data_IF_388166579413
#
_entry.id   IF_388166579413
#
_cell.length_a   1.000
_cell.length_b   1.000
_cell.length_c   1.000
_cell.angle_alpha   90.00
_cell.angle_beta   90.00
_cell.angle_gamma   90.00
#
_symmetry.space_group_name_H-M   'P 1'
#
loop_
_entity.id
_entity.type
_entity.pdbx_description
1 polymer ?
#
# COMPACT_ATOMS: atom_id res chain seq x y z
N UNK A 1 -14.43 -34.37 15.19
CA UNK A 1 -13.79 -33.22 15.93
C UNK A 1 -13.62 -31.97 14.70
N UNK A 2 -14.54 -31.12 14.45
CA UNK A 2 -14.46 -30.00 13.71
C UNK A 2 -13.33 -29.12 14.42
N UNK A 3 -12.37 -28.21 13.87
CA UNK A 3 -11.81 -27.26 13.92
C UNK A 3 -12.31 -26.40 13.44
N UNK A 4 -13.21 -26.04 14.10
CA UNK A 4 -13.71 -24.72 14.30
C UNK A 4 -12.51 -24.07 14.49
N UNK A 5 -11.97 -23.05 14.14
CA UNK A 5 -10.85 -21.87 14.46
C UNK A 5 -11.55 -20.40 14.21
N UNK A 6 -12.87 -20.81 14.94
CA UNK A 6 -13.38 -19.38 14.97
C UNK A 6 -12.63 -19.01 16.12
N UNK A 7 -11.93 -17.79 16.14
CA UNK A 7 -11.51 -16.93 17.06
C UNK A 7 -12.48 -17.14 18.22
N UNK A 8 -11.95 -17.70 19.38
CA UNK A 8 -13.07 -17.78 20.57
C UNK A 8 -13.09 -16.27 20.68
N UNK A 9 -14.63 -15.71 21.31
CA UNK A 9 -14.35 -14.40 21.47
C UNK A 9 -14.18 -14.03 23.24
N UNK A 10 -13.04 -13.73 23.08
CA UNK A 10 -12.41 -13.24 24.46
C UNK A 10 -13.20 -12.17 24.37
N UNK A 11 -13.18 -11.75 26.33
CA UNK A 11 -14.13 -10.48 26.44
C UNK A 11 -13.41 -9.08 25.82
N UNK A 12 -12.73 -9.13 25.09
CA UNK A 12 -12.11 -8.38 23.90
C UNK A 12 -13.05 -7.86 22.57
N UNK A 13 -14.17 -8.67 22.45
CA UNK A 13 -15.10 -8.94 21.62
C UNK A 13 -16.57 -8.80 22.04
N UNK A 14 -16.61 -7.81 23.70
CA UNK A 14 -17.80 -6.92 23.86
C UNK A 14 -18.37 -6.29 22.66
N UNK A 15 -19.13 -6.44 21.65
CA UNK A 15 -19.07 -5.96 20.37
C UNK A 15 -19.02 -4.28 20.19
N UNK A 16 -18.61 -3.79 21.64
CA UNK A 16 -18.44 -2.13 21.32
C UNK A 16 -17.33 -1.83 21.19
N UNK A 17 -16.31 -2.55 22.00
CA UNK A 17 -15.21 -1.82 22.21
C UNK A 17 -14.45 -1.41 20.91
N UNK A 18 -14.28 -2.28 19.49
CA UNK A 18 -13.57 -1.55 18.87
C UNK A 18 -14.52 -0.05 17.95
N UNK A 19 -15.50 -0.34 18.19
CA UNK A 19 -16.61 1.00 17.92
C UNK A 19 -16.12 2.25 18.71
N UNK A 20 -15.89 1.88 20.11
CA UNK A 20 -15.40 3.14 21.13
C UNK A 20 -14.11 3.43 20.89
N UNK A 21 -13.24 2.69 20.16
CA UNK A 21 -11.47 2.98 19.95
C UNK A 21 -11.97 3.76 18.72
N UNK A 22 -12.71 3.40 17.73
CA UNK A 22 -12.80 4.12 16.29
C UNK A 22 -13.78 5.93 16.89
N UNK A 23 -14.94 5.63 17.91
CA UNK A 23 -14.94 7.22 18.42
C UNK A 23 -14.21 7.92 18.85
N UNK A 24 -13.36 7.44 19.92
CA UNK A 24 -12.38 8.19 21.04
C UNK A 24 -11.23 8.61 19.87
N UNK A 25 -10.72 7.61 18.76
CA UNK A 25 -9.94 8.15 17.59
C UNK A 25 -10.52 9.42 17.15
N UNK A 26 -11.78 9.19 16.42
CA UNK A 26 -12.42 10.30 16.06
C UNK A 26 -12.27 11.98 16.66
N UNK A 27 -12.96 11.52 17.96
CA UNK A 27 -12.99 12.88 18.45
C UNK A 27 -11.22 13.27 18.97
N UNK A 28 -10.65 12.29 18.67
CA UNK A 28 -8.84 12.75 19.38
C UNK A 28 -8.81 13.69 17.71
N UNK A 29 -8.96 13.48 16.68
CA UNK A 29 -8.71 13.87 15.62
C UNK A 29 -9.12 15.16 15.14
N UNK A 30 -10.71 15.08 15.54
CA UNK A 30 -11.73 16.53 15.85
C UNK A 30 -10.72 17.45 16.36
N UNK A 31 -10.20 16.90 17.37
CA UNK A 31 -9.50 17.88 18.33
C UNK A 31 -8.33 18.78 17.93
N UNK A 32 -7.81 17.73 17.23
CA UNK A 32 -6.46 18.33 17.04
C UNK A 32 -6.68 19.08 15.21
N UNK A 33 -7.56 18.78 14.58
CA UNK A 33 -7.69 19.81 13.36
C UNK A 33 -8.80 20.60 13.48
N UNK A 34 -9.53 20.89 14.98
CA UNK A 34 -10.45 21.95 15.22
C UNK A 34 -9.59 22.91 15.27
N UNK A 35 -9.73 24.86 14.70
CA UNK A 35 -9.58 26.08 15.59
C UNK A 35 -10.17 25.78 16.50
N UNK A 36 -8.38 26.09 17.58
CA UNK A 36 -8.48 26.09 18.74
C UNK A 36 -7.37 26.62 19.60
N UNK A 37 -7.28 27.05 20.80
CA UNK A 37 -6.05 27.19 21.86
C UNK A 37 -5.12 25.68 21.78
N UNK A 38 -3.80 25.84 22.07
CA UNK A 38 -2.88 24.71 22.41
C UNK A 38 -3.37 23.67 23.20
N UNK A 39 -3.68 24.23 24.58
CA UNK A 39 -4.37 23.16 25.41
C UNK A 39 -5.37 22.40 24.88
N UNK A 40 -6.14 22.90 24.31
CA UNK A 40 -7.06 21.51 23.11
C UNK A 40 -6.39 20.64 22.15
N UNK A 41 -5.72 21.10 21.47
CA UNK A 41 -4.50 20.00 20.98
C UNK A 41 -3.95 19.40 21.76
N UNK A 42 -3.40 19.76 23.03
CA UNK A 42 -2.79 18.59 23.78
C UNK A 42 -3.63 17.61 24.28
N UNK A 43 -5.16 18.10 24.57
CA UNK A 43 -5.66 17.31 25.36
C UNK A 43 -6.38 16.35 24.05
N UNK A 44 -5.99 16.75 22.98
CA UNK A 44 -6.41 15.82 21.27
C UNK A 44 -5.57 14.78 21.34
N UNK A 45 -3.97 15.75 21.40
CA UNK A 45 -2.48 14.59 21.43
C UNK A 45 -2.61 13.36 22.41
N UNK A 46 -3.09 14.02 23.52
CA UNK A 46 -3.33 13.00 24.79
C UNK A 46 -4.49 11.79 24.48
N UNK A 47 -5.55 12.44 23.85
CA UNK A 47 -6.32 11.35 23.68
C UNK A 47 -5.70 10.40 22.26
N UNK A 48 -5.29 11.05 21.12
CA UNK A 48 -5.10 10.13 20.84
C UNK A 48 -3.75 9.29 20.68
N UNK A 49 -3.03 9.41 22.07
CA UNK A 49 -2.19 8.30 22.37
C UNK A 49 -2.90 7.25 23.34
N UNK A 50 -3.70 7.85 24.22
CA UNK A 50 -4.62 6.96 24.71
C UNK A 50 -5.29 5.97 23.48
N UNK A 51 -6.05 6.40 22.80
CA UNK A 51 -6.62 5.88 22.16
C UNK A 51 -5.50 4.94 21.31
N UNK A 52 -4.60 5.04 20.73
CA UNK A 52 -3.92 4.46 19.81
C UNK A 52 -2.97 2.94 20.87
N UNK A 53 -2.73 3.53 22.65
CA UNK A 53 -2.03 3.00 23.18
C UNK A 53 -3.68 1.54 23.54
N UNK A 54 -4.82 2.11 23.75
CA UNK A 54 -5.51 0.83 23.62
C UNK A 54 -6.12 -0.67 22.24
N UNK A 55 -5.61 0.67 20.86
CA UNK A 55 -5.64 -0.23 20.16
C UNK A 55 -4.68 -1.23 19.89
N UNK A 56 -3.44 -0.59 20.50
CA UNK A 56 -2.79 -1.46 20.09
C UNK A 56 -2.38 -3.02 21.34
N UNK A 57 -3.10 -2.50 22.75
CA UNK A 57 -3.80 -3.73 23.63
C UNK A 57 -4.97 -4.69 22.92
N UNK A 58 -5.91 -3.98 22.06
CA UNK A 58 -6.77 -4.45 21.74
C UNK A 58 -6.11 -5.63 20.58
N UNK A 59 -5.41 -5.29 19.60
CA UNK A 59 -4.72 -5.90 18.46
C UNK A 59 -3.30 -7.13 19.24
N UNK A 60 -3.06 -6.80 20.32
CA UNK A 60 -2.05 -7.97 20.82
C UNK A 60 -2.71 -9.16 21.70
N UNK A 61 -4.14 -8.76 22.25
CA UNK A 61 -4.69 -10.04 22.22
C UNK A 61 -5.51 -10.77 21.11
N UNK A 62 -5.72 -10.37 20.11
CA UNK A 62 -6.28 -10.47 18.69
C UNK A 62 -5.03 -11.26 18.13
N UNK A 63 -3.92 -11.38 18.34
CA UNK A 63 -2.87 -12.37 17.64
C UNK A 63 -2.86 -13.38 18.63
N UNK A 64 -3.23 -14.54 17.77
CA UNK A 64 -2.61 -15.81 18.33
C UNK A 64 -0.75 -15.68 19.13
N UNK A 65 -0.83 -16.28 20.40
CA UNK A 65 0.11 -16.64 21.01
C UNK A 65 1.17 -17.51 20.39
N UNK A 66 0.63 -18.81 19.35
CA UNK A 66 1.18 -19.47 18.80
C UNK A 66 2.21 -19.25 17.55
N UNK A 67 2.09 -17.79 16.93
CA UNK A 67 2.53 -17.37 16.27
C UNK A 67 3.71 -16.81 16.24
N UNK A 68 5.17 -16.82 15.56
CA UNK A 68 6.38 -16.62 15.76
C UNK A 68 6.74 -14.79 16.84
N UNK A 69 6.97 -14.52 17.40
CA UNK A 69 6.39 -13.49 18.66
C UNK A 69 7.31 -12.54 18.14
N UNK A 70 8.20 -12.52 17.40
CA UNK A 70 8.98 -11.51 16.58
C UNK A 70 8.42 -11.01 15.15
N UNK A 71 7.34 -11.51 14.78
CA UNK A 71 6.38 -11.17 13.49
C UNK A 71 5.61 -10.35 13.69
N UNK A 72 4.63 -11.21 15.47
CA UNK A 72 3.83 -10.20 15.86
C UNK A 72 4.28 -8.75 16.54
N UNK A 73 5.22 -8.73 17.34
CA UNK A 73 6.25 -7.52 17.87
C UNK A 73 6.23 -6.20 16.61
N UNK A 74 6.61 -7.12 15.36
CA UNK A 74 7.49 -6.05 14.08
C UNK A 74 5.76 -5.85 13.44
N UNK A 75 4.74 -6.30 13.57
CA UNK A 75 3.62 -6.23 12.83
C UNK A 75 3.26 -4.61 13.52
N UNK A 76 3.33 -4.76 15.19
CA UNK A 76 2.74 -4.01 15.63
C UNK A 76 3.75 -2.26 15.77
N UNK A 77 4.66 -2.60 15.17
CA UNK A 77 5.19 -1.73 15.51
C UNK A 77 5.24 -0.82 14.09
N UNK A 78 5.05 -1.38 13.11
CA UNK A 78 4.74 -0.91 11.82
C UNK A 78 3.47 -0.37 11.75
N UNK A 79 2.00 -0.88 12.29
CA UNK A 79 1.13 -0.66 12.37
C UNK A 79 1.15 1.02 13.01
N UNK A 80 1.70 0.61 14.20
CA UNK A 80 1.49 2.13 15.08
C UNK A 80 2.37 3.29 14.25
N UNK A 81 3.32 3.16 13.54
CA UNK A 81 4.54 3.68 12.82
C UNK A 81 3.21 4.57 11.89
N UNK A 82 2.87 3.95 10.94
CA UNK A 82 1.94 3.99 9.72
C UNK A 82 0.80 5.17 10.15
N UNK A 83 -0.14 4.38 11.64
CA UNK A 83 -1.43 5.13 11.72
C UNK A 83 -0.84 6.62 12.28
N UNK A 84 0.26 6.71 13.41
CA UNK A 84 0.53 7.96 13.98
C UNK A 84 1.21 9.09 12.73
N UNK A 85 1.90 8.21 12.29
CA UNK A 85 2.38 9.41 10.85
C UNK A 85 1.45 9.67 9.86
N UNK A 86 0.39 9.12 9.81
CA UNK A 86 -1.27 9.41 8.38
C UNK A 86 -1.74 10.33 9.47
N UNK A 87 -1.93 10.72 10.96
CA UNK A 87 -2.41 11.51 11.64
C UNK A 87 -1.81 12.47 11.45
N UNK A 88 -0.69 12.03 11.57
CA UNK A 88 0.82 13.68 11.79
C UNK A 88 0.66 14.39 10.26
N UNK A 89 0.25 13.29 9.04
CA UNK A 89 0.76 13.88 7.96
C UNK A 89 -0.95 14.72 7.41
N UNK A 90 -1.76 14.81 8.03
CA UNK A 90 -3.15 15.66 8.40
C UNK A 90 -3.19 16.69 8.99
N UNK A 91 -2.46 16.73 10.09
CA UNK A 91 -2.45 17.68 11.09
C UNK A 91 -1.66 18.71 11.03
N UNK A 92 -0.50 18.28 10.25
CA UNK A 92 1.05 19.06 9.89
C UNK A 92 0.72 20.44 9.10
N UNK A 93 0.62 21.36 9.74
CA UNK A 93 0.49 22.90 8.80
C UNK A 93 1.57 23.04 7.79
N UNK A 94 2.60 22.60 7.64
CA UNK A 94 3.53 22.62 6.66
C UNK A 94 4.08 21.77 6.16
N UNK A 95 3.41 21.32 4.62
CA UNK A 95 3.28 20.82 3.36
C UNK A 95 4.89 19.53 3.45
N UNK A 96 5.36 20.30 3.65
CA UNK A 96 7.22 19.80 3.21
C UNK A 96 7.13 18.56 4.49
N UNK A 97 6.75 19.15 5.93
CA UNK A 97 6.69 17.65 7.11
C UNK A 97 5.46 16.94 6.86
N UNK A 98 4.73 17.20 6.26
CA UNK A 98 3.31 16.30 5.84
C UNK A 98 3.45 15.26 5.28
N UNK A 99 4.66 15.78 3.95
CA UNK A 99 4.80 14.80 3.11
C UNK A 99 5.87 13.68 3.27
N UNK A 100 7.18 14.37 4.00
CA UNK A 100 7.95 13.49 5.03
C UNK A 100 7.18 12.55 6.00
N UNK A 101 6.10 13.01 6.52
CA UNK A 101 5.01 11.78 7.48
C UNK A 101 4.20 10.48 6.33
N UNK A 102 4.01 11.25 4.91
CA UNK A 102 3.55 10.39 4.42
C UNK A 102 4.51 8.94 3.79
N UNK A 103 5.57 9.76 3.74
CA UNK A 103 6.87 8.99 2.93
C UNK A 103 6.83 7.60 4.11
N UNK A 104 6.85 7.89 5.65
CA UNK A 104 6.98 7.21 6.71
C UNK A 104 5.88 6.26 6.60
N UNK A 105 4.33 6.40 6.35
CA UNK A 105 3.35 5.73 5.92
C UNK A 105 3.67 4.63 4.90
N UNK A 106 4.20 4.76 4.08
CA UNK A 106 4.43 4.10 2.63
C UNK A 106 5.14 3.30 2.96
N UNK A 107 6.95 3.63 4.11
CA UNK A 107 7.71 2.96 4.21
C UNK A 107 7.41 1.82 5.46
N UNK A 108 6.38 2.36 6.31
CA UNK A 108 5.66 1.35 7.01
C UNK A 108 4.71 0.41 6.48
N UNK A 109 3.84 0.51 5.78
CA UNK A 109 3.46 -0.25 4.71
C UNK A 109 3.75 -1.18 4.22
N UNK A 110 5.23 -0.68 3.74
CA UNK A 110 6.03 -1.77 3.17
C UNK A 110 6.66 -2.83 3.98
N UNK A 111 7.17 -2.87 5.05
CA UNK A 111 6.98 -3.41 5.86
C UNK A 111 6.18 -4.46 6.34
N UNK A 112 5.26 -4.08 6.75
CA UNK A 112 3.79 -5.14 6.58
C UNK A 112 3.45 -5.69 5.60
N UNK A 113 3.74 -5.59 4.10
CA UNK A 113 4.06 -5.95 2.90
C UNK A 113 4.87 -7.58 3.23
N UNK A 114 6.19 -7.08 3.74
CA UNK A 114 7.11 -8.16 3.82
C UNK A 114 6.96 -8.90 5.25
N UNK A 115 5.91 -8.61 5.92
CA UNK A 115 5.36 -9.17 7.23
C UNK A 115 4.23 -10.44 6.69
N UNK A 116 3.95 -10.25 5.24
CA UNK A 116 2.54 -10.59 4.56
C UNK A 116 3.76 -11.91 3.49
N UNK A 117 4.57 -11.92 3.44
CA UNK A 117 5.91 -12.38 2.32
C UNK A 117 5.32 -11.91 0.91
N UNK A 118 4.47 -10.58 0.74
CA UNK A 118 4.59 -9.94 -0.24
C UNK A 118 5.84 -9.03 -0.77
N UNK A 119 7.03 -9.88 -1.08
CA UNK A 119 8.11 -9.02 -1.22
C UNK A 119 7.83 -8.17 -2.62
N UNK A 120 7.31 -8.46 -3.52
CA UNK A 120 7.00 -7.37 -5.02
C UNK A 120 6.29 -6.36 -4.43
N UNK A 121 5.10 -6.43 -3.20
CA UNK A 121 4.53 -5.70 -3.33
C UNK A 121 5.34 -4.66 -2.40
N UNK A 122 5.80 -4.91 -1.39
CA UNK A 122 6.56 -4.09 -0.69
C UNK A 122 7.79 -3.06 -1.25
N UNK A 123 8.76 -3.81 -2.39
CA UNK A 123 9.56 -3.35 -2.91
C UNK A 123 8.92 -2.21 -4.00
N UNK A 124 8.00 -2.71 -4.74
CA UNK A 124 7.24 -1.38 -5.26
C UNK A 124 6.87 -0.34 -4.60
N UNK A 125 6.26 -0.74 -3.47
CA UNK A 125 5.94 0.73 -2.90
C UNK A 125 6.95 1.59 -2.55
N UNK A 126 7.97 0.79 -1.87
CA UNK A 126 9.67 1.49 -1.81
C UNK A 126 9.45 2.62 -3.31
N UNK A 127 9.97 1.64 -3.94
CA UNK A 127 10.52 2.38 -5.30
C UNK A 127 9.77 3.37 -6.13
N UNK A 128 8.40 2.94 -6.18
CA UNK A 128 7.32 3.46 -7.06
C UNK A 128 6.54 4.94 -6.30
N UNK A 129 6.31 4.56 -5.16
CA UNK A 129 5.30 5.05 -4.01
C UNK A 129 6.29 6.06 -3.42
N UNK A 130 7.40 5.64 -2.54
CA UNK A 130 7.94 6.69 -1.89
C UNK A 130 9.30 7.19 -2.19
N UNK A 131 9.90 6.30 -3.55
CA UNK A 131 10.98 7.13 -4.50
C UNK A 131 10.68 7.64 -5.56
N UNK A 132 9.89 7.19 -6.41
CA UNK A 132 9.66 8.34 -7.49
C UNK A 132 8.34 9.01 -7.49
N UNK A 133 7.47 8.54 -6.75
CA UNK A 133 6.01 9.63 -6.74
C UNK A 133 6.58 10.64 -5.40
N UNK A 134 6.91 10.11 -4.44
CA UNK A 134 6.78 10.84 -3.26
C UNK A 134 7.80 11.90 -3.37
N UNK A 135 8.67 11.62 -3.67
CA UNK A 135 9.86 12.69 -3.77
C UNK A 135 9.72 13.49 -4.88
N UNK A 136 9.00 13.68 -6.38
CA UNK A 136 9.26 14.12 -7.29
C UNK A 136 7.89 15.09 -6.76
N UNK A 137 6.45 14.90 -5.71
CA UNK A 137 5.51 15.36 -5.26
C UNK A 137 6.47 16.37 -4.13
N UNK A 138 7.67 15.79 -3.62
CA UNK A 138 7.87 16.60 -2.39
C UNK A 138 8.83 18.09 -3.26
N UNK A 139 9.31 17.40 -3.56
CA UNK A 139 10.15 18.40 -4.73
C UNK A 139 9.50 19.87 -5.24
N UNK A 140 8.18 19.48 -5.77
CA UNK A 140 7.24 20.32 -6.51
C UNK A 140 6.84 20.94 -5.33
N UNK A 141 5.84 20.47 -4.60
CA UNK A 141 5.46 21.18 -2.78
C UNK A 141 6.76 22.15 -2.53
N UNK A 142 7.99 21.48 -2.24
CA UNK A 142 9.06 22.71 -1.59
C UNK A 142 9.32 24.15 -2.86
N UNK A 143 9.23 23.51 -4.27
CA UNK A 143 9.02 24.76 -5.01
C UNK A 143 8.36 25.56 -4.71
N UNK A 144 7.39 25.32 -4.99
CA UNK A 144 5.87 26.22 -4.91
C UNK A 144 5.35 26.84 -3.61
N UNK A 145 6.25 26.58 -2.66
CA UNK A 145 5.93 27.62 -0.86
C UNK A 145 6.89 28.53 -1.15
N UNK A 146 7.85 28.34 -2.09
CA UNK A 146 9.21 29.38 -2.16
C UNK A 146 8.79 30.27 -2.80
N UNK A 147 8.13 30.08 -3.79
CA UNK A 147 7.60 31.08 -4.71
C UNK A 147 6.96 31.40 -4.36
N UNK A 148 5.62 31.40 -3.37
CA UNK A 148 4.96 32.03 -2.92
C UNK A 148 5.04 33.28 -1.67
N UNK A 149 6.02 33.00 -1.00
CA UNK A 149 6.71 33.61 0.16
C UNK A 149 7.46 35.13 -0.59
N UNK A 150 8.27 35.10 -1.84
CA UNK A 150 8.54 35.76 -2.66
C UNK A 150 7.73 37.21 -3.15
N UNK A 151 6.76 37.14 -3.44
CA UNK A 151 5.79 37.41 -4.07
C UNK A 151 4.42 38.38 -3.14
N UNK A 152 4.33 38.07 -1.97
CA UNK A 152 3.37 38.37 -1.09
C UNK A 152 4.02 39.68 -0.03
N UNK A 153 3.68 40.50 0.15
CA UNK A 153 3.78 42.10 1.56
C UNK A 153 2.25 41.99 2.04
N UNK A 154 1.23 42.11 1.06
CA UNK A 154 0.01 41.98 1.86
C UNK A 154 -1.60 41.55 1.29
N UNK A 155 -0.89 39.86 0.60
CA UNK A 155 -2.43 39.25 0.30
C UNK A 155 -1.58 37.68 1.03
N UNK A 156 -2.48 37.19 2.83
CA UNK A 156 -1.95 35.97 2.88
C UNK A 156 -2.61 35.21 1.57
N UNK A 157 -1.58 34.85 1.20
CA UNK A 157 -2.46 33.24 0.01
C UNK A 157 -2.92 32.34 0.73
N UNK A 158 -4.59 32.64 0.19
CA UNK A 158 -5.69 31.21 0.41
C UNK A 158 -5.57 30.11 0.56
N UNK A 159 -4.51 29.54 0.94
CA UNK A 159 -4.48 28.26 1.45
C UNK A 159 -4.90 28.13 2.70
N UNK A 160 -5.98 27.35 3.03
CA UNK A 160 -7.06 27.24 4.30
C UNK A 160 -6.02 26.16 5.11
N UNK A 161 -5.13 27.21 6.04
CA UNK A 161 -4.15 26.05 6.70
C UNK A 161 -4.85 25.50 8.08
N UNK A 162 -5.92 25.37 7.71
CA UNK A 162 -7.14 24.80 8.57
C UNK A 162 -8.09 24.14 8.03
N UNK A 163 -9.00 22.74 8.39
CA UNK A 163 -10.03 22.57 8.28
C UNK A 163 -11.39 23.03 8.00
N UNK A 164 -11.77 23.67 6.81
CA UNK A 164 -13.27 23.79 6.59
C UNK A 164 -14.06 23.29 7.69
N UNK A 165 -14.42 22.26 7.13
CA UNK A 165 -15.32 21.44 8.12
C UNK A 165 -14.98 20.30 9.03
N UNK A 166 -14.01 20.64 9.80
CA UNK A 166 -13.35 19.19 10.62
C UNK A 166 -14.37 18.24 11.35
N UNK A 167 -15.88 18.61 11.45
CA UNK A 167 -16.95 18.00 12.09
C UNK A 167 -17.23 17.10 11.11
N UNK A 168 -17.54 17.37 9.92
CA UNK A 168 -18.43 16.47 8.79
C UNK A 168 -17.22 15.38 8.06
N UNK A 169 -15.97 15.81 8.13
CA UNK A 169 -14.76 14.93 7.46
C UNK A 169 -15.10 13.87 9.03
N UNK A 170 -15.14 14.55 10.33
CA UNK A 170 -14.69 13.39 11.28
C UNK A 170 -15.88 12.18 10.97
N UNK A 171 -17.12 13.00 11.31
CA UNK A 171 -18.19 12.26 11.04
C UNK A 171 -18.30 11.14 10.32
N UNK A 172 -18.07 11.62 8.72
CA UNK A 172 -17.39 10.72 7.68
C UNK A 172 -16.84 9.66 7.86
N UNK A 173 -15.78 10.01 8.17
CA UNK A 173 -14.51 8.94 8.41
C UNK A 173 -15.08 7.98 9.88
N UNK A 174 -15.64 8.52 10.97
CA UNK A 174 -16.57 7.73 11.57
C UNK A 174 -16.82 6.83 11.27
N UNK A 175 -17.95 7.10 10.36
CA UNK A 175 -18.79 6.25 9.67
C UNK A 175 -18.27 5.26 8.83
N UNK A 176 -16.89 5.32 8.04
CA UNK A 176 -16.46 4.35 7.26
C UNK A 176 -15.42 3.42 8.15
N UNK A 177 -14.77 4.12 9.32
CA UNK A 177 -14.34 3.74 10.02
C UNK A 177 -14.83 2.33 10.88
N UNK A 178 -16.13 2.58 11.46
CA UNK A 178 -17.02 1.48 11.94
C UNK A 178 -17.79 0.67 10.97
N UNK A 179 -17.64 1.10 9.66
CA UNK A 179 -18.09 0.28 8.71
C UNK A 179 -17.58 -0.81 8.57
N UNK A 180 -16.04 -0.76 7.96
CA UNK A 180 -14.91 -1.16 7.97
C UNK A 180 -14.59 -2.35 8.82
N UNK A 181 -14.67 -1.60 10.44
CA UNK A 181 -14.50 -2.38 11.75
C UNK A 181 -16.06 -3.60 11.65
N UNK A 182 -16.60 -3.31 11.13
CA UNK A 182 -17.98 -3.85 10.80
C UNK A 182 -18.30 -5.53 9.65
N UNK A 183 -17.36 -4.91 9.13
CA UNK A 183 -17.17 -5.69 7.73
C UNK A 183 -15.68 -6.46 8.46
N UNK A 184 -14.82 -6.22 8.89
CA UNK A 184 -13.62 -7.21 8.79
C UNK A 184 -14.31 -8.10 10.28
N UNK A 185 -14.98 -7.35 11.32
CA UNK A 185 -15.10 -8.45 12.76
C UNK A 185 -16.11 -9.39 12.39
N UNK A 186 -17.55 -9.19 11.47
CA UNK A 186 -18.61 -9.44 11.70
C UNK A 186 -18.78 -10.49 9.77
N UNK A 187 -18.17 -9.74 9.06
CA UNK A 187 -17.83 -10.27 7.77
C UNK A 187 -16.95 -11.45 7.17
N UNK A 188 -15.79 -11.03 7.79
CA UNK A 188 -14.27 -11.85 7.12
C UNK A 188 -14.73 -13.48 8.40
N UNK A 189 -15.68 -13.53 9.05
CA UNK A 189 -15.60 -14.69 9.80
C UNK A 189 -17.02 -15.31 8.62
N UNK A 190 -17.66 -14.97 7.88
CA UNK A 190 -18.93 -15.59 7.12
C UNK A 190 -17.96 -15.83 5.54
N UNK A 191 -16.94 -15.80 5.46
CA UNK A 191 -16.07 -15.89 4.55
C UNK A 191 -15.80 -16.92 4.37
N UNK A 192 -15.70 -18.09 3.22
CA UNK A 192 -14.94 -19.43 3.19
C UNK A 192 -13.80 -19.11 3.56
N UNK A 193 -12.73 -19.71 4.63
CA UNK A 193 -11.63 -19.70 4.70
C UNK A 193 -10.55 -19.81 3.57
N UNK A 194 -9.76 -18.82 3.68
CA UNK A 194 -8.59 -18.35 2.07
C UNK A 194 -8.35 -19.79 1.76
N UNK A 195 -7.93 -19.86 0.81
CA UNK A 195 -7.03 -21.24 0.06
C UNK A 195 -6.26 -21.68 0.83
N UNK A 196 -7.00 -22.93 0.84
CA UNK A 196 -5.95 -23.84 2.16
C UNK A 196 -5.29 -23.78 1.93
N UNK A 197 -3.83 -23.96 2.62
CA UNK A 197 -2.40 -24.17 2.29
C UNK A 197 -1.93 -25.15 0.76
N UNK A 198 -2.79 -26.10 0.74
CA UNK A 198 -2.90 -27.30 -0.24
C UNK A 198 -3.08 -26.82 -1.39
N UNK A 199 -3.83 -25.12 -1.23
CA UNK A 199 -3.90 -24.70 -2.93
C UNK A 199 -3.24 -23.42 -3.23
N UNK A 200 -2.60 -23.13 -2.15
CA UNK A 200 -1.07 -21.91 -2.22
C UNK A 200 0.13 -23.35 -2.92
N UNK A 201 0.17 -24.21 -1.96
CA UNK A 201 0.80 -25.10 -2.41
C UNK A 201 1.05 -25.67 -4.13
N UNK A 202 -0.30 -25.84 -3.75
CA UNK A 202 -0.78 -26.33 -5.72
C UNK A 202 0.13 -25.18 -6.88
N UNK A 203 -0.91 -24.19 -6.70
CA UNK A 203 -0.11 -22.99 -7.29
C UNK A 203 1.07 -22.57 -7.80
N UNK A 204 1.60 -23.19 -6.61
CA UNK A 204 3.10 -23.04 -6.52
C UNK A 204 4.01 -24.31 -7.18
N UNK A 205 3.59 -25.25 -7.24
CA UNK A 205 3.27 -26.56 -7.88
C UNK A 205 3.45 -26.31 -9.53
N UNK A 206 2.07 -25.58 -9.83
CA UNK A 206 1.64 -25.05 -11.08
C UNK A 206 2.46 -24.84 -12.21
N UNK A 207 2.76 -23.15 -11.15
CA UNK A 207 4.05 -22.25 -11.64
C UNK A 207 5.19 -22.87 -12.26
N UNK A 208 5.64 -23.85 -11.52
CA UNK A 208 7.03 -24.76 -11.59
C UNK A 208 6.68 -25.32 -12.05
N UNK A 209 6.13 -26.20 -13.37
CA UNK A 209 5.80 -26.90 -14.19
C UNK A 209 5.43 -25.87 -15.47
N UNK A 210 4.91 -25.02 -15.51
CA UNK A 210 5.50 -23.82 -16.50
C UNK A 210 6.60 -23.39 -16.69
N UNK A 211 7.76 -23.64 -15.97
CA UNK A 211 8.80 -22.71 -15.50
C UNK A 211 9.96 -24.14 -16.11
N UNK A 212 10.10 -24.46 -17.25
CA UNK A 212 11.14 -25.43 -17.67
C UNK A 212 12.11 -25.49 -17.14
N UNK A 213 13.65 -24.29 -17.36
CA UNK A 213 14.05 -24.16 -16.44
C UNK A 213 14.77 -24.65 -15.00
N UNK A 214 13.52 -23.66 -14.64
CA UNK A 214 13.50 -24.41 -12.88
C UNK A 214 13.11 -25.86 -12.74
N UNK A 215 12.00 -25.90 -12.91
CA UNK A 215 11.28 -26.92 -12.80
C UNK A 215 12.69 -28.28 -13.18
N UNK A 216 13.22 -28.23 -14.16
CA UNK A 216 14.89 -29.15 -14.34
C UNK A 216 15.64 -29.14 -13.90
N UNK A 217 16.08 -27.85 -13.22
CA UNK A 217 17.10 -27.70 -12.44
C UNK A 217 16.36 -28.24 -10.67
N UNK A 218 15.43 -28.57 -10.34
CA UNK A 218 14.99 -28.62 -8.80
C UNK A 218 14.81 -29.91 -9.53
N UNK A 219 14.48 -30.89 -10.14
CA UNK A 219 14.42 -32.82 -10.29
C UNK A 219 15.53 -33.40 -10.34
N UNK A 220 16.50 -32.33 -11.30
CA UNK A 220 18.33 -32.61 -11.27
C UNK A 220 18.90 -32.52 -10.06
N UNK A 221 18.33 -31.25 -9.22
CA UNK A 221 18.77 -31.30 -7.95
C UNK A 221 18.27 -32.53 -6.73
N UNK A 222 17.24 -32.91 -7.16
CA UNK A 222 16.85 -33.92 -6.35
C UNK A 222 17.71 -35.32 -6.66
N UNK A 223 17.83 -35.52 -8.16
CA UNK A 223 18.26 -36.89 -8.52
C UNK A 223 18.97 -36.56 -9.89
N UNK A 224 20.67 -36.18 -9.13
CA UNK A 224 21.27 -35.92 -10.16
C UNK A 224 22.10 -36.95 -11.32
N UNK A 225 21.83 -37.60 -11.38
CA UNK A 225 21.56 -39.21 -12.75
C UNK A 225 20.34 -38.80 -13.50
N UNK A 226 19.62 -38.27 -13.02
CA UNK A 226 18.45 -38.52 -14.02
C UNK A 226 18.42 -37.68 -15.40
N UNK A 227 18.42 -38.45 -16.45
CA UNK A 227 18.21 -37.82 -17.65
C UNK A 227 16.75 -37.20 -17.80
N UNK A 228 16.96 -35.71 -18.50
CA UNK A 228 15.76 -34.99 -19.42
C UNK A 228 15.60 -34.93 -21.07
N UNK A 229 14.81 -35.48 -21.11
CA UNK A 229 13.59 -36.05 -20.51
C UNK A 229 13.45 -37.71 -19.87
N UNK A 230 12.82 -37.53 -18.69
CA UNK A 230 12.40 -38.42 -18.22
C UNK A 230 12.32 -40.32 -19.32
N UNK A 231 12.51 -41.05 -18.75
CA UNK A 231 11.97 -42.31 -19.69
C UNK A 231 10.83 -42.38 -20.16
N UNK A 232 9.99 -42.14 -21.37
CA UNK A 232 9.15 -42.32 -21.08
C UNK A 232 7.80 -41.94 -20.69
N UNK A 233 8.34 -40.66 -20.33
CA UNK A 233 7.45 -39.34 -20.30
C UNK A 233 6.98 -38.34 -21.32
N UNK A 234 5.40 -38.89 -21.66
CA UNK A 234 4.89 -38.11 -22.86
C UNK A 234 4.68 -36.35 -22.46
N UNK A 235 4.28 -35.87 -21.64
CA UNK A 235 4.61 -34.77 -21.08
C UNK A 235 5.39 -34.48 -19.44
N UNK A 236 5.26 -32.95 -19.19
CA UNK A 236 6.34 -32.92 -18.17
C UNK A 236 5.39 -33.37 -16.88
N UNK A 237 5.82 -34.17 -15.74
CA UNK A 237 5.33 -34.80 -14.12
C UNK A 237 4.89 -33.56 -13.78
N UNK A 238 3.63 -33.90 -13.50
CA UNK A 238 2.87 -32.68 -12.23
C UNK A 238 3.65 -32.66 -10.98
N UNK A 239 3.78 -31.49 -10.39
CA UNK A 239 4.60 -31.60 -8.89
C UNK A 239 2.96 -32.26 -8.19
N UNK A 240 3.08 -32.90 -7.11
CA UNK A 240 2.59 -33.08 -6.56
C UNK A 240 3.11 -32.81 -4.80
N UNK A 241 1.48 -32.44 -3.60
CA UNK A 241 2.42 -32.17 -2.44
C UNK A 241 0.97 -33.19 -1.35
N UNK A 242 2.45 -33.47 -0.38
CA UNK A 242 1.69 -34.52 0.64
C UNK A 242 2.56 -34.02 2.61
N UNK A 243 2.34 -34.46 2.99
CA UNK A 243 2.98 -33.94 4.52
C UNK A 243 4.43 -33.46 4.66
N UNK A 244 5.45 -34.18 3.27
CA UNK A 244 6.42 -33.42 3.77
C UNK A 244 7.21 -32.83 2.47
N UNK A 245 5.95 -32.33 2.04
CA UNK A 245 6.65 -31.31 1.06
C UNK A 245 5.96 -31.71 -0.62
N UNK A 246 6.96 -30.49 -1.65
CA UNK A 246 6.35 -30.77 -2.79
C UNK A 246 7.38 -31.88 -3.78
N UNK A 247 6.65 -32.99 -4.28
CA UNK A 247 7.54 -34.09 -4.73
C UNK A 247 7.08 -33.91 -6.35
N UNK A 248 7.75 -35.14 -7.23
CA UNK A 248 7.42 -35.52 -8.47
C UNK A 248 7.69 -36.86 -8.75
N UNK A 249 6.59 -37.74 -9.36
CA UNK A 249 6.70 -38.65 -9.57
C UNK A 249 7.41 -38.98 -11.01
N UNK A 250 8.03 -39.80 -10.77
CA UNK A 250 9.13 -40.44 -12.20
C UNK A 250 9.79 -41.95 -11.99
N UNK A 251 9.69 -42.65 -13.13
CA UNK A 251 10.12 -44.19 -12.99
C UNK A 251 9.71 -44.87 -12.21
N UNK A 252 8.53 -44.27 -11.59
CA UNK A 252 8.00 -45.62 -10.30
C UNK A 252 8.31 -45.20 -8.93
N UNK A 253 9.55 -43.89 -8.88
CA UNK A 253 10.07 -43.27 -7.49
C UNK A 253 9.45 -41.90 -7.74
N UNK A 254 9.29 -41.46 -6.19
CA UNK A 254 8.90 -40.21 -5.92
C UNK A 254 9.87 -39.46 -5.41
N UNK A 255 10.43 -38.54 -5.98
CA UNK A 255 11.51 -37.26 -6.35
C UNK A 255 11.20 -35.82 -5.56
N UNK A 256 11.38 -35.92 -4.16
CA UNK A 256 11.37 -34.74 -3.42
C UNK A 256 11.77 -33.37 -3.68
N UNK A 257 11.07 -32.56 -4.09
CA UNK A 257 11.55 -31.15 -4.56
C UNK A 257 11.98 -30.30 -3.28
N UNK A 258 13.16 -29.51 -3.46
CA UNK A 258 13.67 -28.46 -2.71
C UNK A 258 12.78 -27.55 -2.45
N UNK A 259 12.27 -27.27 -1.13
CA UNK A 259 11.56 -25.74 -1.23
C UNK A 259 12.13 -24.44 -2.09
N UNK A 260 13.02 -24.56 -1.78
CA UNK A 260 14.37 -23.74 -2.10
C UNK A 260 13.67 -23.13 -3.90
N UNK A 261 13.55 -24.50 -4.53
CA UNK A 261 13.27 -24.60 -6.17
C UNK A 261 11.99 -23.66 -6.13
N UNK A 262 11.28 -23.74 -5.14
CA UNK A 262 9.78 -23.13 -5.77
C UNK A 262 9.84 -21.73 -6.30
N UNK A 263 8.95 -21.40 -7.05
CA UNK A 263 9.07 -20.00 -7.73
C UNK A 263 8.86 -19.32 -6.48
N UNK A 264 9.33 -18.25 -6.71
CA UNK A 264 9.68 -17.12 -5.98
C UNK A 264 8.09 -15.73 -5.96
N UNK A 265 7.75 -14.95 -5.18
CA UNK A 265 6.53 -14.63 -4.88
C UNK A 265 6.83 -13.67 -6.12
N UNK A 266 7.82 -13.05 -6.40
CA UNK A 266 8.41 -12.13 -7.83
C UNK A 266 7.82 -12.90 -9.17
N UNK A 267 7.84 -14.32 -8.99
CA UNK A 267 8.12 -14.65 -10.28
C UNK A 267 6.53 -15.08 -10.41
N UNK A 268 5.54 -15.70 -9.50
CA UNK A 268 4.21 -15.75 -9.00
C UNK A 268 3.21 -14.56 -9.83
N UNK A 269 4.41 -13.14 -9.82
CA UNK A 269 3.64 -12.10 -10.06
C UNK A 269 3.66 -11.61 -11.72
N UNK A 270 5.15 -12.07 -11.44
CA UNK A 270 5.41 -11.64 -12.91
C UNK A 270 4.97 -12.44 -13.95
N UNK A 271 4.70 -13.99 -13.25
CA UNK A 271 4.01 -14.86 -14.23
C UNK A 271 2.44 -14.94 -15.06
N UNK A 272 1.77 -14.11 -13.44
CA UNK A 272 0.43 -13.56 -13.52
C UNK A 272 0.12 -12.52 -13.96
N UNK A 273 0.87 -11.62 -14.29
CA UNK A 273 0.65 -10.34 -15.28
C UNK A 273 0.90 -10.20 -16.94
N UNK A 274 1.63 -11.30 -17.29
CA UNK A 274 2.11 -12.06 -18.60
C UNK A 274 1.21 -12.99 -18.83
N UNK A 275 0.73 -14.02 -18.08
CA UNK A 275 -0.53 -14.77 -18.61
C UNK A 275 -1.99 -14.85 -18.01
N UNK A 276 -2.25 -14.36 -17.03
CA UNK A 276 -3.21 -13.93 -16.74
C UNK A 276 -4.03 -12.76 -16.75
N UNK A 277 -3.19 -11.67 -16.85
CA UNK A 277 -3.42 -10.63 -17.42
C UNK A 277 -2.78 -9.70 -18.22
N UNK A 278 -2.57 -9.87 -19.32
CA UNK A 278 -1.79 -9.17 -20.52
C UNK A 278 -2.58 -7.59 -21.02
N UNK A 279 -3.73 -7.92 -20.77
CA UNK A 279 -4.81 -6.23 -21.25
C UNK A 279 -4.26 -5.49 -20.45
N UNK A 280 -4.22 -5.44 -19.33
CA UNK A 280 -4.11 -5.12 -17.72
C UNK A 280 -2.96 -4.03 -18.27
N UNK A 281 -1.58 -5.21 -18.41
CA UNK A 281 0.06 -4.71 -18.72
C UNK A 281 -0.38 -3.96 -19.80
N UNK A 282 -1.09 -3.87 -20.93
CA UNK A 282 -0.77 -3.44 -21.88
C UNK A 282 -1.88 -1.64 -21.82
N UNK A 283 -2.85 -2.20 -20.96
CA UNK A 283 -3.43 -0.80 -20.51
C UNK A 283 -1.96 0.16 -19.86
N UNK A 284 -1.93 -0.46 -19.17
CA UNK A 284 -0.77 0.59 -17.95
C UNK A 284 0.22 0.83 -19.03
N UNK A 285 0.43 0.30 -20.11
CA UNK A 285 1.77 0.80 -20.81
C UNK A 285 1.40 1.69 -21.46
N UNK A 286 -0.43 1.91 -22.08
CA UNK A 286 -0.44 3.22 -22.89
C UNK A 286 -1.27 4.27 -21.82
N UNK A 287 -1.57 4.11 -20.56
CA UNK A 287 -1.62 5.20 -19.79
C UNK A 287 -0.43 6.12 -19.38
N UNK A 288 0.35 5.27 -19.25
CA UNK A 288 2.19 5.43 -18.97
C UNK A 288 2.52 6.36 -20.13
N UNK A 289 2.32 6.17 -21.02
CA UNK A 289 2.53 6.89 -22.48
C UNK A 289 1.82 8.26 -22.41
N UNK A 290 0.76 8.05 -22.49
CA UNK A 290 -0.01 9.04 -22.40
C UNK A 290 -0.20 10.00 -21.08
N UNK A 291 0.55 9.94 -20.27
CA UNK A 291 0.87 10.78 -19.07
C UNK A 291 1.78 11.31 -19.16
N UNK A 292 2.80 10.51 -20.09
CA UNK A 292 4.25 11.16 -20.13
C UNK A 292 3.67 12.19 -21.11
N UNK A 293 3.24 11.98 -22.03
CA UNK A 293 3.27 13.12 -23.37
C UNK A 293 2.04 14.15 -22.44
N UNK A 294 1.13 14.07 -21.78
CA UNK A 294 0.46 15.05 -21.27
C UNK A 294 1.27 16.13 -20.10
N UNK A 295 2.20 15.04 -19.21
CA UNK A 295 3.13 15.93 -18.81
C UNK A 295 3.62 16.82 -19.89
N UNK A 296 4.34 16.41 -20.62
CA UNK A 296 5.37 17.28 -21.29
C UNK A 296 4.61 18.53 -21.90
N UNK A 297 3.27 18.14 -22.93
CA UNK A 297 2.30 19.04 -23.26
C UNK A 297 2.19 20.05 -22.70
N UNK A 298 1.93 19.86 -21.45
CA UNK A 298 1.37 20.85 -20.12
C UNK A 298 2.29 21.53 -19.32
N UNK A 299 3.65 21.56 -19.68
CA UNK A 299 4.90 22.04 -18.87
C UNK A 299 5.47 22.54 -19.82
N UNK A 300 5.22 22.19 -21.31
CA UNK A 300 5.38 23.06 -22.37
C UNK A 300 4.75 24.61 -22.53
N UNK A 301 3.19 24.05 -22.38
CA UNK A 301 2.32 25.30 -22.89
C UNK A 301 2.49 26.11 -21.27
N UNK A 302 3.19 25.60 -20.21
CA UNK A 302 3.17 26.54 -18.99
C UNK A 302 4.28 27.71 -19.48
N UNK A 303 5.64 27.36 -20.04
CA UNK A 303 6.90 27.98 -20.58
C UNK A 303 6.31 28.83 -21.03
N UNK A 304 5.07 28.32 -22.37
CA UNK A 304 4.89 29.60 -23.49
C UNK A 304 4.22 30.85 -23.12
N UNK A 305 3.52 30.31 -22.11
CA UNK A 305 2.51 31.14 -21.38
C UNK A 305 3.32 32.60 -20.27
N UNK A 306 4.16 31.58 -19.65
CA UNK A 306 5.04 32.79 -18.95
C UNK A 306 6.24 34.00 -19.60
N UNK A 307 6.45 32.71 -20.81
CA UNK A 307 7.57 33.78 -21.59
C UNK A 307 6.14 34.92 -22.50
N UNK A 308 5.19 34.56 -22.76
CA UNK A 308 3.73 35.77 -23.45
C UNK A 308 3.85 36.77 -21.87
N UNK A 309 3.75 36.46 -20.87
CA UNK A 309 3.46 37.36 -19.97
C UNK A 309 4.72 38.50 -19.66
N UNK A 310 5.76 37.77 -19.77
CA UNK A 310 7.35 38.59 -19.26
C UNK A 310 7.57 39.49 -20.89
N UNK A 311 6.88 39.04 -21.95
CA UNK A 311 7.00 39.79 -22.87
C UNK A 311 5.79 40.99 -23.15
N UNK A 312 4.82 40.63 -22.42
CA UNK A 312 3.75 41.66 -22.23
C UNK A 312 4.14 42.61 -21.07
N UNK A 313 4.68 42.24 -19.91
CA UNK A 313 5.31 43.25 -19.09
C UNK A 313 6.59 43.98 -19.71
N UNK A 314 7.01 43.51 -20.48
CA UNK A 314 7.88 44.26 -21.29
C UNK A 314 7.82 45.24 -22.46
N UNK A 315 6.16 45.33 -22.79
CA UNK A 315 5.56 46.26 -23.12
C UNK A 315 5.74 45.54 -25.26
N UNK A 316 5.59 44.66 -25.24
CA UNK A 316 6.32 43.55 -26.27
C UNK A 316 4.93 42.77 -26.63
N UNK A 317 4.91 42.81 -28.03
CA UNK A 317 3.13 41.91 -28.08
C UNK A 317 3.73 40.02 -28.15
N UNK A 318 2.81 39.59 -27.88
CA UNK A 318 2.75 38.11 -27.59
C UNK A 318 3.34 37.26 -28.65
N UNK A 319 3.83 36.30 -28.64
CA UNK A 319 4.71 35.33 -29.56
C UNK A 319 3.49 34.42 -29.81
N UNK A 320 3.32 33.43 -29.01
CA UNK A 320 2.40 32.76 -29.03
C UNK A 320 0.60 32.98 -29.18
N UNK A 321 0.05 33.91 -29.29
CA UNK A 321 -1.18 34.46 -29.48
C UNK A 321 -2.27 34.29 -28.45
N UNK A 322 -1.58 33.16 -27.79
CA UNK A 322 -2.72 33.38 -26.52
C UNK A 322 -3.61 34.00 -25.66
N UNK A 323 -4.48 35.06 -26.06
CA UNK A 323 -5.04 35.92 -24.86
C UNK A 323 -6.38 35.73 -24.32
N UNK A 324 -5.80 35.75 -23.17
CA UNK A 324 -7.12 34.90 -22.57
C UNK A 324 -8.46 35.72 -23.03
N UNK A 325 -9.40 34.84 -23.30
CA UNK A 325 -11.04 35.29 -23.99
C UNK A 325 -11.83 36.02 -22.94
N UNK A 326 -11.31 35.90 -21.54
CA UNK A 326 -12.14 36.82 -20.38
C UNK A 326 -12.14 37.96 -20.32
N UNK A 327 -11.17 38.98 -21.41
CA UNK A 327 -10.80 40.11 -21.08
C UNK A 327 -12.02 41.14 -22.20
N UNK A 328 -12.71 40.19 -22.82
CA UNK A 328 -13.84 40.97 -24.15
C UNK A 328 -15.20 40.82 -23.64
N UNK A 329 -15.69 40.75 -22.25
CA UNK A 329 -16.99 40.68 -22.22
C UNK A 329 -17.53 41.85 -21.41
#
# INVERSE_FOLDING_TARGET
MSPTGGFPPGDWMDGLDPYIACLAGSLALYLLLRRGPLAMKLIGVLLGLGTMGWLVVICSEVVPGEVDPTRNILFLIFATIAVSAAVRMITHARPVYAALYFVMVVMSSAGLFLLLEAEFMAFALIIVYAGAILITYMFVLMLAQQASEAEQVDETPLYDRVAREPGAAVIVGLILAGTMVTASTTGLSQLPPPVEPAAMNTASGELLERLPGQYREAVHAADPELTWPPAGAEAVPPVQWDEDGPYVHVDGRDLRIDTEYLPSNTQHVGWSLVASFPASLEVAGVILLLAMFGAVVLARRQAEHSEDELRMDAGLKPVHGIVDEEESA
#
